data_IF_831877645566
#
_entry.id   IF_831877645566
#
_cell.length_a   1.000
_cell.length_b   1.000
_cell.length_c   1.000
_cell.angle_alpha   90.00
_cell.angle_beta   90.00
_cell.angle_gamma   90.00
#
_symmetry.space_group_name_H-M   'P 1'
#
loop_
_entity.id
_entity.type
_entity.pdbx_description
1 polymer ?
#
# COMPACT_ATOMS: atom_id res chain seq x y z
N UNK A 1 -0.17 -5.84 1.39
CA UNK A 1 -0.26 -7.18 0.57
C UNK A 1 1.10 -8.43 1.05
N UNK A 2 0.71 -9.03 2.08
CA UNK A 2 1.73 -10.31 2.47
C UNK A 2 2.36 -11.19 1.41
N UNK A 3 1.21 -11.77 0.66
CA UNK A 3 1.49 -12.46 -0.70
C UNK A 3 2.70 -12.31 -1.44
N UNK A 4 2.54 -10.72 -1.79
CA UNK A 4 4.11 -10.90 -2.69
C UNK A 4 5.11 -10.34 -2.31
N UNK A 5 5.02 -10.14 -0.55
CA UNK A 5 6.64 -10.44 0.17
C UNK A 5 8.07 -11.04 -0.61
N UNK A 6 7.67 -12.05 -1.36
CA UNK A 6 9.02 -12.78 -1.83
C UNK A 6 8.96 -11.77 -3.20
N UNK A 7 8.04 -11.84 -3.77
CA UNK A 7 8.32 -10.94 -5.06
C UNK A 7 8.85 -9.45 -5.37
N UNK A 8 8.49 -8.64 -3.49
CA UNK A 8 9.39 -7.67 -2.96
C UNK A 8 10.22 -7.57 -2.97
N UNK A 9 10.89 -8.46 -2.46
CA UNK A 9 11.92 -8.33 -1.94
C UNK A 9 13.12 -8.69 -2.88
N UNK A 10 12.35 -10.06 -4.30
CA UNK A 10 13.39 -9.91 -4.92
C UNK A 10 14.06 -8.48 -6.17
N UNK A 11 12.89 -7.68 -5.63
CA UNK A 11 12.82 -6.19 -6.74
C UNK A 11 13.40 -5.26 -5.65
N UNK A 12 14.57 -5.67 -4.75
CA UNK A 12 15.32 -4.82 -3.83
C UNK A 12 14.65 -4.05 -2.92
N UNK A 13 13.01 -4.28 -2.29
CA UNK A 13 12.31 -3.81 -1.17
C UNK A 13 13.20 -4.45 0.20
N UNK A 14 13.86 -3.33 0.80
CA UNK A 14 14.89 -4.05 1.99
C UNK A 14 13.71 -4.59 3.31
N UNK A 15 12.99 -3.81 3.33
CA UNK A 15 11.82 -3.79 4.42
C UNK A 15 10.25 -4.10 3.77
N UNK A 16 10.03 -5.24 4.33
CA UNK A 16 8.05 -5.54 3.75
C UNK A 16 7.87 -5.69 5.26
N UNK A 17 7.09 -4.82 6.19
CA UNK A 17 6.31 -5.16 7.16
C UNK A 17 4.88 -5.20 6.57
N UNK A 18 4.59 -6.76 7.02
CA UNK A 18 3.12 -6.91 6.27
C UNK A 18 3.03 -8.70 7.50
N UNK A 19 1.59 -8.02 7.85
CA UNK A 19 1.01 -9.35 8.59
C UNK A 19 -0.01 -9.37 8.09
N UNK A 20 -1.12 -10.68 8.62
CA UNK A 20 -2.44 -11.26 7.92
C UNK A 20 -3.31 -10.06 8.82
N UNK A 21 -4.36 -9.59 8.78
CA UNK A 21 -5.65 -9.15 8.99
C UNK A 21 -5.48 -7.88 9.94
N UNK A 22 -3.98 -7.13 9.16
CA UNK A 22 -3.90 -5.72 9.70
C UNK A 22 -4.65 -4.87 9.25
N UNK A 23 -4.97 -3.78 10.57
CA UNK A 23 -6.21 -2.68 10.15
C UNK A 23 -5.42 -1.35 9.74
N UNK A 24 -5.65 -0.68 8.87
CA UNK A 24 -5.18 0.59 8.77
C UNK A 24 -4.98 1.73 9.60
N UNK A 25 -5.55 2.06 10.77
CA UNK A 25 -5.44 2.64 11.97
C UNK A 25 -4.16 2.23 12.44
N UNK A 26 -3.31 0.98 12.50
CA UNK A 26 -2.16 1.02 13.28
C UNK A 26 -0.88 1.51 12.21
N UNK A 27 -1.15 2.15 10.62
CA UNK A 27 -0.28 2.36 10.10
C UNK A 27 0.44 3.82 10.59
N UNK A 28 -0.32 5.21 11.29
CA UNK A 28 0.76 5.69 11.88
C UNK A 28 1.80 5.43 12.46
N UNK A 29 1.07 4.83 13.70
CA UNK A 29 2.15 3.86 14.93
C UNK A 29 3.18 3.15 14.26
N UNK A 30 3.17 2.22 13.46
CA UNK A 30 4.32 1.23 12.12
C UNK A 30 4.96 2.55 11.75
N UNK A 31 5.11 3.34 11.09
CA UNK A 31 5.53 3.97 10.10
C UNK A 31 6.56 4.95 11.34
N UNK A 32 5.58 5.59 12.41
CA UNK A 32 6.80 6.06 13.48
C UNK A 32 7.64 5.02 14.16
N UNK A 33 7.00 3.39 14.42
CA UNK A 33 7.92 3.01 15.14
C UNK A 33 9.23 2.45 14.01
N UNK A 34 9.34 3.14 12.37
CA UNK A 34 10.57 2.64 12.44
C UNK A 34 11.21 3.82 11.51
N UNK A 35 10.26 4.83 11.66
CA UNK A 35 10.98 6.42 11.56
C UNK A 35 12.27 6.08 13.26
N UNK A 36 11.34 6.11 14.46
CA UNK A 36 12.35 6.33 15.53
C UNK A 36 13.29 5.01 15.76
N UNK A 37 13.39 4.21 14.81
CA UNK A 37 14.84 3.20 14.86
C UNK A 37 15.85 3.55 13.57
N UNK A 38 15.65 4.74 12.99
CA UNK A 38 16.57 4.77 11.66
C UNK A 38 16.25 4.17 10.55
N UNK A 39 15.20 3.44 10.63
CA UNK A 39 14.91 2.03 9.46
C UNK A 39 13.92 2.50 8.56
N UNK A 40 13.34 3.84 8.57
CA UNK A 40 12.20 4.28 7.61
C UNK A 40 13.23 4.90 6.25
N UNK A 41 12.67 3.94 5.36
CA UNK A 41 13.28 4.57 3.80
C UNK A 41 12.67 5.78 2.85
N UNK A 42 13.62 6.13 1.94
CA UNK A 42 12.93 7.31 1.88
C UNK A 42 11.76 6.82 0.82
N UNK A 43 11.72 6.30 0.46
CA UNK A 43 9.93 5.61 -0.15
C UNK A 43 9.29 4.58 1.02
N UNK A 44 8.50 5.05 1.18
CA UNK A 44 7.54 4.25 2.13
C UNK A 44 6.28 3.57 1.24
N UNK A 45 5.85 2.63 1.06
CA UNK A 45 4.65 1.82 0.50
C UNK A 45 3.31 1.73 1.79
N UNK A 46 2.16 1.91 1.80
CA UNK A 46 1.52 1.46 2.61
C UNK A 46 0.11 1.05 1.84
N UNK A 47 0.10 -0.28 2.22
CA UNK A 47 -1.26 -1.33 1.39
C UNK A 47 -1.76 -1.70 2.08
N UNK A 48 -2.83 -1.18 2.65
CA UNK A 48 -3.92 -1.14 3.86
C UNK A 48 -5.06 -0.80 4.00
N UNK A 49 -6.10 -1.97 4.10
CA UNK A 49 -7.64 -1.55 4.15
C UNK A 49 -8.69 -2.98 3.64
N UNK A 50 -7.33 -3.54 3.01
CA UNK A 50 -8.47 -4.43 2.91
C UNK A 50 -9.27 -5.70 3.85
N UNK A 51 -8.51 -5.92 5.21
CA UNK A 51 -8.97 -6.22 6.03
C UNK A 51 -10.44 -5.34 7.25
N UNK A 52 -10.49 -4.10 6.64
CA UNK A 52 -10.85 -3.08 7.34
C UNK A 52 -11.00 -1.55 7.09
N UNK A 53 -12.15 -0.73 7.63
CA UNK A 53 -12.37 0.80 7.06
C UNK A 53 -10.87 1.30 7.14
N UNK A 54 -10.12 2.35 6.26
CA UNK A 54 -9.36 3.41 5.86
C UNK A 54 -10.13 4.93 6.54
N UNK A 55 -9.60 5.16 7.50
CA UNK A 55 -10.24 6.51 7.83
C UNK A 55 -9.15 7.75 7.29
N UNK A 56 -9.67 8.74 6.74
CA UNK A 56 -8.97 10.12 6.50
C UNK A 56 -7.92 10.32 7.43
N UNK A 57 -8.55 10.43 8.89
CA UNK A 57 -7.56 10.70 9.76
C UNK A 57 -6.45 10.10 9.84
N UNK A 58 -6.53 8.67 9.70
CA UNK A 58 -5.46 8.14 9.77
C UNK A 58 -4.65 7.60 8.77
N UNK A 59 -5.48 7.56 7.81
CA UNK A 59 -4.18 8.22 6.75
C UNK A 59 -3.37 9.34 6.48
N UNK A 60 -4.04 10.83 6.93
CA UNK A 60 -3.40 11.94 7.25
C UNK A 60 -2.06 11.89 8.47
N UNK A 61 -2.23 10.98 9.50
CA UNK A 61 -1.42 10.70 10.39
C UNK A 61 -0.48 9.92 9.88
N UNK A 62 -0.38 9.12 9.11
CA UNK A 62 0.55 7.91 8.38
C UNK A 62 1.75 8.67 7.54
N UNK A 63 1.02 9.27 6.62
CA UNK A 63 1.54 10.27 6.10
C UNK A 63 2.28 11.42 6.47
N UNK A 64 2.19 11.62 7.79
CA UNK A 64 2.73 12.65 8.51
C UNK A 64 3.69 12.37 9.51
N UNK A 65 3.46 10.79 10.45
CA UNK A 65 4.21 9.87 10.36
C UNK A 65 5.97 9.48 9.70
N UNK A 66 5.73 9.60 8.61
CA UNK A 66 6.60 9.45 7.52
C UNK A 66 7.85 10.96 7.68
N UNK A 67 7.02 12.23 7.80
CA UNK A 67 7.50 13.28 7.36
C UNK A 67 8.07 13.97 6.22
N UNK A 68 8.21 15.19 5.98
CA UNK A 68 8.07 15.91 4.43
C UNK A 68 9.52 15.54 3.85
N UNK A 69 10.75 15.02 3.98
CA UNK A 69 10.97 14.61 3.59
C UNK A 69 11.15 13.14 2.88
N UNK A 70 10.21 11.99 2.75
CA UNK A 70 10.04 10.77 2.34
C UNK A 70 8.44 11.08 1.54
N UNK A 71 8.88 10.60 0.47
CA UNK A 71 7.91 9.75 -0.71
C UNK A 71 6.59 8.22 0.23
N UNK A 72 5.49 8.92 0.56
CA UNK A 72 4.39 8.25 0.88
C UNK A 72 3.65 7.16 -0.33
N UNK A 73 3.83 6.39 -0.78
CA UNK A 73 2.74 5.61 -1.54
C UNK A 73 1.46 5.29 -0.85
N UNK A 74 0.36 5.58 -1.64
CA UNK A 74 -0.76 4.55 -0.93
C UNK A 74 -1.43 4.33 -1.56
N UNK A 75 -2.02 2.41 -1.51
CA UNK A 75 -2.30 1.59 -2.62
C UNK A 75 -3.73 1.01 -2.47
N UNK A 76 -4.53 1.80 -3.84
CA UNK A 76 -5.57 1.18 -3.65
C UNK A 76 -5.92 -0.32 -3.63
N UNK A 77 -7.16 -0.57 -2.90
CA UNK A 77 -7.86 -1.69 -2.43
C UNK A 77 -8.69 -2.80 -3.47
N UNK A 78 -7.92 -4.05 -3.86
CA UNK A 78 -9.27 -5.02 -4.99
C UNK A 78 -9.17 -5.95 -3.72
N UNK A 79 -9.96 -6.01 -3.27
CA UNK A 79 -10.94 -7.10 -2.23
C UNK A 79 -12.09 -6.48 -2.63
N UNK A 80 -13.23 -7.71 -2.41
CA UNK A 80 -15.16 -8.38 -2.71
C UNK A 80 -15.47 -7.65 -1.17
N UNK A 81 -15.25 -6.37 -0.80
CA UNK A 81 -15.70 -5.83 0.44
C UNK A 81 -16.61 -4.68 0.33
N UNK A 82 -17.85 -4.54 0.57
CA UNK A 82 -18.60 -3.27 0.44
C UNK A 82 -17.76 -2.39 0.74
N UNK A 83 -16.66 -1.97 1.48
CA UNK A 83 -15.94 -1.04 1.85
C UNK A 83 -14.91 -0.19 1.03
N UNK A 84 -14.40 -1.30 -0.52
CA UNK A 84 -13.45 -1.15 -0.91
C UNK A 84 -13.47 0.37 -1.62
N UNK A 85 -14.98 0.65 -2.27
CA UNK A 85 -14.68 1.48 -3.01
C UNK A 85 -14.80 2.96 -2.18
N UNK A 86 -15.50 3.17 -0.92
CA UNK A 86 -15.45 4.28 -0.06
C UNK A 86 -13.56 3.93 0.45
N UNK A 87 -13.26 3.44 0.65
CA UNK A 87 -11.47 2.91 0.65
C UNK A 87 -11.05 3.94 0.26
N UNK A 88 -10.98 3.26 -1.42
CA UNK A 88 -10.17 4.20 -2.21
C UNK A 88 -10.21 5.66 -2.36
N UNK A 89 -11.85 5.87 -3.12
CA UNK A 89 -11.96 7.59 -2.46
C UNK A 89 -11.10 7.91 -1.46
N UNK A 90 -11.28 7.58 -0.20
CA UNK A 90 -10.35 8.13 1.06
C UNK A 90 -9.16 8.26 0.52
N UNK A 91 -8.37 6.82 0.21
CA UNK A 91 -7.05 6.94 -0.50
C UNK A 91 -6.67 8.06 -0.92
N UNK A 92 -7.34 8.09 -2.47
CA UNK A 92 -7.36 8.95 -3.41
C UNK A 92 -7.58 10.64 -2.76
N UNK A 93 -8.75 11.00 -1.83
CA UNK A 93 -8.38 12.17 -1.12
C UNK A 93 -7.17 12.30 -0.56
N UNK A 94 -6.68 11.39 0.26
CA UNK A 94 -5.64 11.36 1.35
C UNK A 94 -4.18 11.32 0.41
N UNK A 95 -4.34 11.16 -0.75
CA UNK A 95 -2.67 11.11 -1.43
C UNK A 95 -2.91 12.80 -1.98
N UNK A 96 -3.96 13.77 -2.30
CA UNK A 96 -3.86 14.69 -2.81
C UNK A 96 -3.58 15.95 -2.07
N UNK A 97 -4.26 15.37 -0.69
CA UNK A 97 -3.57 16.54 0.66
C UNK A 97 -2.04 16.32 0.92
N UNK A 98 -1.25 15.92 0.05
CA UNK A 98 0.11 16.13 0.86
C UNK A 98 1.16 16.07 -0.38
N UNK A 99 2.03 17.38 -0.94
CA UNK A 99 2.92 16.92 -1.67
C UNK A 99 3.64 15.95 -1.78
N UNK A 100 4.31 15.08 -0.67
CA UNK A 100 4.92 13.84 -0.81
C UNK A 100 4.08 12.51 -0.31
N UNK A 101 2.97 12.93 -1.62
CA UNK A 101 1.96 11.47 -0.99
C UNK A 101 1.42 10.92 -2.20
N UNK A 102 1.53 9.90 -2.89
CA UNK A 102 1.57 9.21 -4.63
C UNK A 102 0.48 8.14 -4.21
N UNK A 103 -0.43 8.06 -5.43
CA UNK A 103 -1.21 6.44 -5.32
C UNK A 103 -0.95 5.82 -6.31
N UNK A 104 -0.77 4.51 -6.36
CA UNK A 104 -0.38 3.15 -6.49
C UNK A 104 -2.06 2.67 -7.11
N UNK A 105 -2.57 2.84 -8.26
CA UNK A 105 -3.81 2.25 -8.70
C UNK A 105 -3.75 1.02 -8.57
N UNK A 106 -3.98 -0.09 -8.09
CA UNK A 106 -3.45 -1.13 -7.56
C UNK A 106 -4.96 -2.10 -8.13
N UNK A 107 -5.74 -1.45 -7.95
CA UNK A 107 -7.69 -1.97 -8.13
C UNK A 107 -7.56 -1.52 -9.56
N UNK A 108 -7.03 -0.30 -10.08
CA UNK A 108 -7.25 -0.10 -11.71
C UNK A 108 -6.38 -1.09 -12.72
N UNK A 109 -5.32 -1.40 -12.05
CA UNK A 109 -3.76 -1.89 -12.72
C UNK A 109 -4.56 -3.50 -12.92
N UNK A 110 -5.36 -4.21 -11.75
CA UNK A 110 -6.00 -5.71 -11.52
C UNK A 110 -6.99 -5.94 -11.52
N UNK A 111 -7.93 -5.05 -11.63
CA UNK A 111 -9.35 -5.55 -11.57
C UNK A 111 -9.62 -6.75 -12.71
N UNK A 112 -9.09 -6.45 -14.24
CA UNK A 112 -9.74 -7.08 -14.83
C UNK A 112 -8.41 -8.21 -15.51
N UNK A 113 -7.78 -8.53 -13.98
CA UNK A 113 -6.82 -9.94 -14.33
C UNK A 113 -7.06 -11.55 -13.13
N UNK A 114 -8.23 -11.76 -13.54
CA UNK A 114 -8.48 -12.81 -12.99
C UNK A 114 -7.66 -13.65 -12.16
N UNK A 115 -6.64 -13.81 -13.21
CA UNK A 115 -5.69 -14.87 -13.30
C UNK A 115 -4.80 -14.27 -11.99
N UNK A 116 -4.77 -13.20 -11.56
CA UNK A 116 -3.54 -12.86 -10.53
C UNK A 116 -4.42 -13.19 -9.37
N UNK A 117 -5.21 -13.35 -8.83
CA UNK A 117 -6.05 -13.90 -7.88
C UNK A 117 -6.63 -15.24 -8.04
N UNK A 118 -6.36 -15.98 -6.60
CA UNK A 118 -7.10 -16.90 -5.97
C UNK A 118 -8.85 -16.79 -6.16
N UNK A 119 -9.53 -18.03 -5.97
CA UNK A 119 -10.88 -18.05 -5.97
C UNK A 119 -11.58 -16.63 -4.95
N UNK A 120 -10.74 -16.55 -3.88
CA UNK A 120 -11.46 -15.38 -3.54
C UNK A 120 -11.61 -14.38 -3.90
N UNK A 121 -10.81 -13.66 -4.76
CA UNK A 121 -11.29 -12.93 -5.69
C UNK A 121 -9.95 -11.54 -5.06
N UNK A 122 -9.10 -11.67 -4.05
CA UNK A 122 -7.90 -10.83 -3.37
C UNK A 122 -6.91 -11.53 -3.06
N UNK A 123 -6.57 -12.84 -2.55
CA UNK A 123 -4.84 -13.24 -2.45
C UNK A 123 -4.48 -13.68 -3.47
N UNK A 124 -3.26 -12.84 -3.98
CA UNK A 124 -2.91 -13.09 -4.85
C UNK A 124 -1.68 -14.74 -5.57
N UNK A 125 -2.11 -15.39 -7.06
CA UNK A 125 -1.52 -16.30 -7.13
C UNK A 125 -0.04 -15.50 -7.73
N UNK A 126 0.78 -16.38 -8.16
CA UNK A 126 2.47 -16.11 -8.43
C UNK A 126 2.40 -15.07 -9.55
N UNK A 127 1.72 -15.43 -10.53
CA UNK A 127 1.76 -14.09 -11.48
C UNK A 127 1.60 -12.73 -10.77
N UNK A 128 -0.13 -12.88 -10.71
CA UNK A 128 -0.56 -11.65 -9.23
C UNK A 128 0.35 -10.88 -8.59
N UNK A 129 1.06 -11.76 -8.01
CA UNK A 129 2.71 -11.79 -6.77
C UNK A 129 3.31 -10.46 -7.75
N UNK A 130 3.95 -11.21 -8.54
CA UNK A 130 4.87 -10.58 -9.89
C UNK A 130 4.40 -9.40 -10.50
N UNK A 131 3.03 -8.95 -10.48
CA UNK A 131 2.36 -8.14 -11.10
C UNK A 131 2.15 -7.23 -10.25
N UNK A 132 1.75 -7.53 -9.06
CA UNK A 132 1.92 -6.40 -7.67
C UNK A 132 3.12 -5.73 -7.68
N UNK A 133 3.86 -6.57 -7.29
CA UNK A 133 5.75 -5.81 -7.13
C UNK A 133 6.42 -5.16 -8.24
N UNK A 134 5.81 -5.73 -9.39
CA UNK A 134 6.29 -4.59 -10.83
C UNK A 134 5.72 -3.62 -10.78
N UNK A 135 4.35 -3.31 -10.44
CA UNK A 135 3.54 -2.11 -10.61
C UNK A 135 4.02 -1.26 -9.37
N UNK A 136 4.48 -1.79 -8.05
CA UNK A 136 4.51 -1.09 -6.67
C UNK A 136 6.26 -0.22 -7.60
N UNK A 137 7.18 -1.39 -7.75
CA UNK A 137 8.73 -1.35 -7.95
C UNK A 137 8.43 0.25 -9.44
N UNK A 138 7.84 0.27 -10.50
CA UNK A 138 7.60 0.77 -11.52
C UNK A 138 7.55 2.48 -11.28
N UNK A 139 6.08 2.32 -10.18
CA UNK A 139 5.06 3.54 -9.76
C UNK A 139 6.25 4.60 -8.76
N UNK A 140 7.40 3.62 -7.96
CA UNK A 140 8.14 4.75 -7.31
C UNK A 140 8.99 4.78 -7.92
N UNK A 141 9.63 4.34 -8.82
CA UNK A 141 10.83 4.36 -9.89
C UNK A 141 10.41 6.08 -10.60
N UNK A 142 8.87 5.85 -10.87
CA UNK A 142 8.72 7.14 -11.50
C UNK A 142 8.34 8.53 -11.02
N UNK A 143 8.78 8.67 -9.29
CA UNK A 143 8.76 9.69 -8.27
C UNK A 143 10.20 9.88 -8.39
N UNK A 144 10.33 11.45 -8.40
CA UNK A 144 11.88 11.61 -8.74
C UNK A 144 11.80 11.63 -6.49
#
# INVERSE_FOLDING_TARGET
MLGAKRALHARGFGIVDAVVSRQFYTAPGRVLYWRRRGRLPRNVVIHLGNNGIVQLSDCSHAVQAAGSHRHVFLVTLKVPRSWRKLDNDRLHICARRFANAYLIDWYGASRDHPAWFASDGYHLTASGQTAYASLVARRIAAVP
#
